data_IF_726872551277
#
_entry.id   IF_726872551277
#
_cell.length_a   1.000
_cell.length_b   1.000
_cell.length_c   1.000
_cell.angle_alpha   90.00
_cell.angle_beta   90.00
_cell.angle_gamma   90.00
#
_symmetry.space_group_name_H-M   'P 1'
#
loop_
_entity.id
_entity.type
_entity.pdbx_description
1 polymer ?
#
# COMPACT_ATOMS: atom_id res chain seq x y z
N UNK A 1 -9.25 16.14 -4.41
CA UNK A 1 -8.76 16.40 -3.03
C UNK A 1 -9.43 17.80 -2.70
N UNK A 2 -9.00 19.17 -3.80
CA UNK A 2 -9.52 20.79 -3.73
C UNK A 2 -10.23 20.90 -4.37
N UNK A 3 -10.90 20.29 -5.06
CA UNK A 3 -12.00 20.91 -6.22
C UNK A 3 -13.36 21.30 -5.29
N UNK A 4 -13.29 20.59 -4.34
CA UNK A 4 -14.61 21.70 -3.14
C UNK A 4 -14.36 22.98 -2.43
N UNK A 5 -13.23 23.72 -3.45
CA UNK A 5 -12.88 25.29 -3.23
C UNK A 5 -13.43 25.69 -4.50
N UNK A 6 -13.26 24.96 -5.91
CA UNK A 6 -14.19 25.41 -6.80
C UNK A 6 -13.17 26.81 -7.84
N UNK A 7 -12.04 26.74 -7.22
CA UNK A 7 -10.72 27.32 -7.51
C UNK A 7 -10.68 27.12 -8.70
N UNK A 8 -10.66 27.73 -10.23
CA UNK A 8 -9.96 27.61 -11.45
C UNK A 8 -8.78 26.80 -11.42
N UNK A 9 -8.10 27.87 -10.35
CA UNK A 9 -6.04 27.54 -10.37
C UNK A 9 -5.56 26.28 -10.22
N UNK A 10 -6.13 25.44 -8.84
CA UNK A 10 -6.53 24.47 -8.25
C UNK A 10 -7.18 23.14 -8.73
N UNK A 11 -8.00 23.71 -9.40
CA UNK A 11 -9.12 22.09 -9.71
C UNK A 11 -8.42 21.01 -10.46
N UNK A 12 -8.68 20.10 -9.92
CA UNK A 12 -7.87 18.52 -10.75
C UNK A 12 -8.11 18.01 -12.10
N UNK A 13 -9.33 19.02 -12.71
CA UNK A 13 -9.38 18.69 -14.26
C UNK A 13 -8.14 19.86 -15.08
N UNK A 14 -7.56 20.86 -14.46
CA UNK A 14 -6.70 21.78 -15.09
C UNK A 14 -5.27 21.59 -14.35
N UNK A 15 -5.03 21.08 -12.79
CA UNK A 15 -4.40 21.69 -12.32
C UNK A 15 -2.53 20.35 -13.00
N UNK A 16 -1.46 21.05 -13.18
CA UNK A 16 -0.80 20.24 -13.85
C UNK A 16 0.44 20.29 -12.72
N UNK A 17 0.91 18.91 -11.90
CA UNK A 17 1.38 19.21 -10.91
C UNK A 17 3.19 18.58 -10.84
N UNK A 18 3.32 19.40 -10.29
CA UNK A 18 5.18 19.41 -10.30
C UNK A 18 5.63 17.67 -10.10
N UNK A 19 5.42 16.61 -10.55
CA UNK A 19 5.84 15.60 -10.31
C UNK A 19 6.31 14.80 -12.24
N UNK A 20 6.60 13.79 -12.56
CA UNK A 20 6.90 13.02 -13.47
C UNK A 20 5.77 12.40 -14.42
N UNK A 21 4.59 12.62 -13.96
CA UNK A 21 3.63 11.66 -14.39
C UNK A 21 2.12 12.85 -15.20
N UNK A 22 2.02 12.55 -16.26
CA UNK A 22 1.00 13.66 -16.67
C UNK A 22 0.02 13.38 -16.30
N UNK A 23 -0.88 14.72 -15.88
CA UNK A 23 -1.70 14.82 -15.53
C UNK A 23 -3.26 14.00 -15.91
N UNK A 24 -3.12 14.08 -17.10
CA UNK A 24 -4.21 13.03 -17.47
C UNK A 24 -4.34 11.69 -17.71
N UNK A 25 -2.66 11.24 -17.51
CA UNK A 25 -2.70 9.67 -17.43
C UNK A 25 -2.97 9.38 -15.45
N UNK A 26 -2.52 10.19 -14.37
CA UNK A 26 -3.00 10.49 -13.02
C UNK A 26 -4.38 10.39 -13.12
N UNK A 27 -5.31 11.09 -13.48
CA UNK A 27 -6.59 10.86 -14.04
C UNK A 27 -7.15 9.52 -13.95
N UNK A 28 -6.60 8.87 -14.87
CA UNK A 28 -6.78 7.79 -15.46
C UNK A 28 -6.41 6.29 -14.90
N UNK A 29 -5.05 6.49 -14.28
CA UNK A 29 -4.43 5.59 -13.53
C UNK A 29 -5.13 5.53 -12.14
N UNK A 30 -5.00 6.79 -11.41
CA UNK A 30 -5.17 6.65 -9.60
C UNK A 30 -6.82 6.84 -9.54
N UNK A 31 -6.88 8.05 -10.04
CA UNK A 31 -8.42 8.94 -9.74
C UNK A 31 -9.54 7.63 -10.56
N UNK A 32 -9.15 7.03 -11.81
CA UNK A 32 -10.73 6.15 -11.84
C UNK A 32 -9.75 4.54 -11.93
N UNK A 33 -8.90 4.23 -11.92
CA UNK A 33 -8.63 2.86 -12.23
C UNK A 33 -8.25 2.60 -10.40
N UNK A 34 -7.01 2.85 -9.78
CA UNK A 34 -7.12 2.83 -8.77
C UNK A 34 -7.73 3.14 -7.94
N UNK A 35 -8.81 4.08 -7.61
CA UNK A 35 -10.22 3.98 -6.60
C UNK A 35 -11.48 3.41 -7.10
N UNK A 36 -11.46 3.23 -8.08
CA UNK A 36 -12.71 1.87 -8.23
C UNK A 36 -12.08 0.51 -8.28
N UNK A 37 -10.73 0.19 -8.31
CA UNK A 37 -10.52 -1.41 -8.57
C UNK A 37 -9.37 -1.85 -7.77
N UNK A 38 -9.26 -1.05 -6.32
CA UNK A 38 -8.28 -0.96 -5.51
C UNK A 38 -7.79 -2.20 -4.64
N UNK A 39 -6.52 -2.59 -5.07
CA UNK A 39 -6.21 -3.96 -4.90
C UNK A 39 -6.61 -5.04 -5.81
N UNK A 40 -7.51 -4.97 -6.64
CA UNK A 40 -8.36 -6.23 -7.55
C UNK A 40 -6.99 -6.34 -8.66
N UNK A 41 -6.14 -7.84 -8.66
CA UNK A 41 -5.50 -8.47 -9.44
C UNK A 41 -5.81 -7.99 -10.75
N UNK A 42 -4.88 -7.21 -11.60
CA UNK A 42 -5.29 -7.19 -12.84
C UNK A 42 -5.92 -6.66 -13.25
N UNK A 43 -6.62 -5.44 -12.35
CA UNK A 43 -7.18 -4.40 -12.75
C UNK A 43 -6.54 -2.84 -12.01
N UNK A 44 -6.09 -3.06 -10.75
CA UNK A 44 -5.37 -2.49 -10.32
C UNK A 44 -4.10 -2.58 -10.60
N UNK A 45 -2.99 -1.68 -11.23
CA UNK A 45 -1.67 -1.94 -11.32
C UNK A 45 -0.51 -1.47 -10.44
N UNK A 46 -1.04 -0.69 -9.46
CA UNK A 46 -0.69 -0.21 -7.71
C UNK A 46 -0.41 -1.68 -7.21
N UNK A 47 -0.90 -2.54 -7.25
CA UNK A 47 -0.43 -3.89 -6.54
C UNK A 47 0.80 -5.00 -7.54
N UNK A 48 1.60 -4.16 -7.15
CA UNK A 48 3.26 -4.41 -7.25
C UNK A 48 3.71 -3.82 -8.57
N UNK A 49 3.44 -2.56 -9.39
CA UNK A 49 3.41 -2.01 -10.57
C UNK A 49 3.57 -2.43 -11.68
N UNK A 50 3.30 -3.80 -11.89
CA UNK A 50 3.97 -4.68 -12.60
C UNK A 50 5.75 -5.45 -12.62
N UNK A 51 6.45 -4.69 -11.75
CA UNK A 51 7.55 -4.60 -11.60
C UNK A 51 8.19 -6.07 -10.21
N UNK A 52 6.84 -5.05 -9.03
CA UNK A 52 7.13 -6.14 -8.26
C UNK A 52 6.08 -7.79 -7.57
N UNK A 53 6.59 -8.84 -7.43
CA UNK A 53 5.62 -9.52 -6.72
C UNK A 53 5.07 -9.76 -5.40
N UNK A 54 4.19 -8.48 -5.35
CA UNK A 54 3.32 -8.17 -4.04
C UNK A 54 2.31 -9.29 -2.77
N UNK A 55 1.96 -10.04 -3.63
CA UNK A 55 0.92 -10.89 -3.32
C UNK A 55 1.28 -12.35 -3.85
N UNK A 56 0.88 -13.45 -3.24
CA UNK A 56 1.07 -14.78 -3.38
C UNK A 56 0.52 -15.67 -4.67
N UNK A 57 -0.87 -14.48 -4.80
CA UNK A 57 -1.95 -14.71 -6.14
C UNK A 57 -1.28 -14.84 -7.60
N UNK A 58 -0.19 -13.81 -7.75
CA UNK A 58 0.87 -13.55 -8.40
C UNK A 58 1.71 -14.83 -8.67
N UNK A 59 1.77 -15.87 -9.88
CA UNK A 59 2.73 -16.86 -10.02
C UNK A 59 3.95 -16.44 -9.91
N UNK A 60 4.66 -16.98 -8.94
CA UNK A 60 6.25 -16.87 -8.92
C UNK A 60 7.50 -17.18 -10.36
N UNK A 61 7.83 -15.93 -10.69
CA UNK A 61 9.13 -16.44 -11.65
C UNK A 61 10.44 -16.04 -11.35
N UNK A 62 11.57 -16.92 -11.87
CA UNK A 62 12.79 -16.92 -11.69
C UNK A 62 13.31 -14.59 -11.81
N UNK A 63 12.81 -14.02 -12.57
CA UNK A 63 12.96 -12.47 -12.29
C UNK A 63 12.34 -11.77 -10.67
N UNK A 64 11.69 -12.95 -9.54
CA UNK A 64 11.65 -11.96 -8.48
C UNK A 64 12.33 -12.15 -7.74
N UNK A 65 13.39 -12.69 -7.95
CA UNK A 65 14.69 -13.00 -7.24
C UNK A 65 15.20 -11.49 -7.28
N UNK A 66 14.71 -10.30 -7.94
CA UNK A 66 15.35 -9.24 -7.82
C UNK A 66 14.08 -8.17 -7.40
N UNK A 67 13.23 -8.79 -6.64
CA UNK A 67 12.26 -8.23 -6.20
C UNK A 67 12.44 -6.74 -5.05
N UNK A 68 13.44 -7.16 -4.65
CA UNK A 68 14.30 -5.97 -3.23
C UNK A 68 15.23 -5.17 -3.82
N UNK A 69 16.05 -5.58 -4.92
CA UNK A 69 16.52 -4.66 -6.09
C UNK A 69 15.76 -3.76 -6.16
N UNK A 70 14.78 -4.11 -7.29
CA UNK A 70 13.78 -3.77 -8.11
C UNK A 70 12.74 -2.08 -7.26
N UNK A 71 12.66 -3.02 -5.82
CA UNK A 71 12.02 -2.69 -5.15
C UNK A 71 12.68 -1.61 -4.76
N UNK A 72 14.16 -1.00 -4.56
CA UNK A 72 15.12 -0.08 -4.28
C UNK A 72 15.20 0.96 -5.23
N UNK A 73 15.01 0.32 -6.28
CA UNK A 73 15.25 0.99 -7.61
C UNK A 73 13.74 2.16 -7.91
N UNK A 74 12.98 1.51 -7.59
CA UNK A 74 11.61 1.80 -7.02
C UNK A 74 11.01 2.87 -6.45
N UNK A 75 12.03 2.56 -5.10
CA UNK A 75 12.10 3.37 -4.02
C UNK A 75 12.60 5.07 -4.96
N UNK A 76 13.75 4.74 -5.18
CA UNK A 76 14.51 5.80 -5.40
C UNK A 76 14.09 6.83 -6.98
N UNK A 77 13.67 6.00 -7.60
CA UNK A 77 12.77 6.56 -8.71
C UNK A 77 11.19 6.68 -8.62
N UNK A 78 10.68 6.69 -7.88
CA UNK A 78 9.45 6.60 -7.44
C UNK A 78 8.45 6.96 -8.74
N UNK A 79 8.52 8.57 -8.53
CA UNK A 79 7.99 9.45 -9.87
C UNK A 79 7.89 8.58 -11.52
N UNK A 80 9.11 8.00 -11.74
CA UNK A 80 9.44 7.84 -12.85
C UNK A 80 8.52 6.62 -13.00
N UNK A 81 8.77 5.54 -11.81
CA UNK A 81 7.60 4.45 -12.14
C UNK A 81 6.08 4.73 -12.27
N UNK A 82 5.57 5.60 -11.09
CA UNK A 82 4.27 5.87 -11.59
C UNK A 82 4.09 6.25 -13.14
N UNK A 83 5.29 7.77 -13.21
CA UNK A 83 4.95 7.86 -15.04
C UNK A 83 4.53 6.85 -16.19
N UNK A 84 5.62 5.82 -15.85
CA UNK A 84 5.56 4.75 -16.98
C UNK A 84 4.43 3.73 -16.85
N UNK A 85 3.52 3.70 -15.46
CA UNK A 85 2.70 2.71 -15.48
C UNK A 85 1.46 3.11 -16.08
N UNK A 86 1.25 4.02 -16.95
CA UNK A 86 0.25 3.74 -17.63
C UNK A 86 0.28 3.41 -18.94
N UNK A 87 1.87 3.60 -19.11
CA UNK A 87 1.96 3.02 -20.52
C UNK A 87 2.37 0.98 -20.91
N UNK A 88 2.04 0.83 -19.72
CA UNK A 88 1.73 -0.78 -19.71
C UNK A 88 2.54 -1.72 -20.22
N UNK A 89 4.11 -1.11 -19.89
CA UNK A 89 5.03 -1.79 -20.64
C UNK A 89 5.25 -3.48 -21.73
N UNK A 90 4.75 -4.30 -20.56
CA UNK A 90 4.34 -5.59 -20.67
C UNK A 90 3.44 -6.08 -21.79
N UNK A 91 2.71 -5.31 -21.70
CA UNK A 91 1.02 -6.16 -22.66
C UNK A 91 1.53 -5.89 -24.09
N UNK A 92 1.19 -7.27 -24.78
CA UNK A 92 1.37 -7.24 -26.16
C UNK A 92 0.15 -6.02 -27.07
N UNK A 93 0.79 -5.18 -28.09
CA UNK A 93 -0.10 -4.86 -29.28
C UNK A 93 -0.01 -4.91 -30.07
N UNK A 94 -1.36 -6.04 -30.75
CA UNK A 94 -1.54 -6.97 -31.83
C UNK A 94 -2.08 -5.83 -32.63
N UNK A 95 -2.97 -4.66 -32.58
CA UNK A 95 -3.17 -3.31 -33.20
C UNK A 95 -2.38 -2.62 -33.79
N UNK A 96 -3.18 -1.66 -34.98
CA UNK A 96 -2.24 -0.61 -35.55
C UNK A 96 -2.46 0.48 -34.28
N UNK A 97 -3.90 0.62 -34.36
CA UNK A 97 -4.50 1.42 -33.35
C UNK A 97 -3.94 1.72 -31.73
N UNK A 98 -4.05 0.27 -31.09
CA UNK A 98 -2.96 0.26 -29.70
C UNK A 98 -1.68 0.11 -29.69
N UNK A 99 -1.36 0.12 -30.94
CA UNK A 99 0.55 0.84 -31.43
C UNK A 99 0.32 1.87 -31.34
N UNK A 100 -0.47 2.77 -32.30
CA UNK A 100 -0.79 4.11 -32.42
C UNK A 100 -0.60 5.16 -31.19
N UNK A 101 -1.95 4.43 -30.25
CA UNK A 101 -2.11 5.07 -28.78
C UNK A 101 -0.77 4.99 -27.82
N UNK A 102 -0.56 3.78 -27.72
CA UNK A 102 0.90 3.89 -26.95
C UNK A 102 1.76 4.92 -27.47
N UNK A 103 2.18 5.18 -28.82
CA UNK A 103 3.20 5.82 -29.15
C UNK A 103 3.33 6.90 -28.62
N UNK A 104 1.72 7.95 -28.83
CA UNK A 104 1.58 8.50 -27.94
C UNK A 104 0.96 9.21 -26.31
N UNK A 105 1.12 7.88 -25.81
CA UNK A 105 0.82 7.89 -24.30
C UNK A 105 2.41 8.24 -23.88
N UNK A 106 3.27 7.02 -24.52
CA UNK A 106 5.01 7.23 -24.60
C UNK A 106 5.55 8.98 -24.66
N UNK A 107 5.04 9.56 -25.62
CA UNK A 107 5.68 10.66 -26.19
C UNK A 107 5.31 11.89 -25.17
N UNK A 108 4.12 11.47 -24.52
CA UNK A 108 3.43 12.27 -23.34
C UNK A 108 4.66 12.11 -22.06
N UNK A 109 4.17 11.00 -21.96
CA UNK A 109 5.43 10.53 -20.76
C UNK A 109 6.81 10.90 -20.96
N UNK A 110 7.37 10.64 -21.86
CA UNK A 110 8.97 11.27 -22.36
C UNK A 110 8.77 13.31 -22.40
N UNK A 111 7.99 13.65 -22.60
CA UNK A 111 7.54 15.08 -23.14
C UNK A 111 7.57 15.63 -21.34
N UNK A 112 6.97 15.04 -20.81
CA UNK A 112 6.61 15.39 -19.14
C UNK A 112 7.63 15.28 -18.36
N UNK A 113 8.76 13.84 -18.65
CA UNK A 113 9.89 13.67 -18.02
C UNK A 113 10.84 14.67 -18.45
N UNK A 114 10.92 14.79 -19.68
CA UNK A 114 11.92 15.80 -20.53
C UNK A 114 12.14 17.12 -19.92
N UNK A 115 10.83 17.65 -19.63
CA UNK A 115 10.69 19.19 -19.01
C UNK A 115 11.01 19.25 -17.54
N UNK A 116 10.30 17.82 -16.97
CA UNK A 116 10.75 17.90 -15.06
C UNK A 116 12.50 17.69 -14.96
N UNK A 117 13.19 16.81 -15.84
CA UNK A 117 14.68 17.00 -15.43
C UNK A 117 14.79 18.54 -16.44
N UNK A 118 14.89 18.64 -17.47
CA UNK A 118 15.35 20.11 -17.87
C UNK A 118 15.07 21.01 -17.02
N UNK A 119 14.24 21.35 -16.46
CA UNK A 119 13.80 22.27 -15.18
C UNK A 119 14.39 22.10 -13.90
N UNK A 120 14.91 20.54 -13.11
CA UNK A 120 15.18 20.10 -12.46
C UNK A 120 16.95 20.14 -12.05
N UNK A 121 17.23 20.06 -13.42
CA UNK A 121 18.75 19.51 -13.57
C UNK A 121 19.52 20.40 -14.42
N UNK A 122 18.85 21.30 -15.04
CA UNK A 122 19.69 22.14 -16.21
C UNK A 122 19.05 23.94 -15.54
N UNK A 123 17.39 23.99 -15.72
CA UNK A 123 16.92 25.29 -15.56
C UNK A 123 17.52 26.05 -13.58
N UNK A 124 16.95 25.27 -12.98
CA UNK A 124 16.83 25.54 -11.55
C UNK A 124 18.58 25.86 -11.51
N UNK A 125 19.82 25.01 -11.75
CA UNK A 125 21.16 24.95 -11.55
C UNK A 125 21.52 26.25 -11.96
N UNK A 126 21.26 26.45 -13.45
CA UNK A 126 21.91 27.52 -14.06
C UNK A 126 21.37 28.79 -13.53
N UNK A 127 20.22 29.00 -12.95
CA UNK A 127 19.47 29.95 -12.57
C UNK A 127 20.33 30.65 -10.82
N UNK A 128 20.11 29.35 -10.12
CA UNK A 128 21.23 29.80 -8.90
C UNK A 128 22.84 30.39 -9.59
N UNK A 129 23.49 29.54 -10.30
CA UNK A 129 24.65 29.48 -10.67
C UNK A 129 24.86 31.00 -11.31
N UNK A 130 24.01 31.53 -12.53
CA UNK A 130 23.83 33.08 -12.39
C UNK A 130 24.08 33.59 -11.60
N UNK A 131 22.86 33.67 -10.11
CA UNK A 131 22.48 34.12 -8.87
C UNK A 131 23.41 34.16 -7.75
N UNK A 132 24.25 33.60 -8.07
CA UNK A 132 25.07 33.58 -6.98
C UNK A 132 26.50 32.93 -7.38
N UNK A 133 26.75 32.42 -8.77
CA UNK A 133 28.15 32.22 -9.06
C UNK A 133 29.50 33.35 -9.43
N UNK A 134 29.08 34.14 -8.92
CA UNK A 134 30.44 35.51 -8.65
C UNK A 134 30.83 35.09 -7.51
N UNK A 135 29.93 34.83 -6.48
CA UNK A 135 30.69 34.74 -4.81
C UNK A 135 31.02 33.67 -4.71
N UNK A 136 30.94 32.43 -5.30
CA UNK A 136 31.36 31.32 -4.79
C UNK A 136 31.43 30.30 -5.91
N UNK A 137 31.79 30.89 -7.62
CA UNK A 137 32.40 29.94 -8.68
C UNK A 137 30.65 29.71 -9.56
N UNK A 138 30.79 29.59 -10.76
CA UNK A 138 29.33 28.95 -11.23
C UNK A 138 29.79 27.77 -11.92
N UNK A 139 30.87 27.32 -11.78
CA UNK A 139 30.09 25.66 -11.82
C UNK A 139 30.23 25.40 -10.45
N UNK A 140 30.83 25.44 -9.53
CA UNK A 140 30.69 24.96 -7.91
C UNK A 140 29.19 25.81 -7.39
N UNK A 141 28.69 26.71 -7.72
CA UNK A 141 27.36 26.87 -7.32
C UNK A 141 26.60 26.12 -9.01
N UNK A 142 26.39 25.67 -9.76
CA UNK A 142 25.82 25.02 -10.41
C UNK A 142 25.57 23.49 -10.13
N UNK A 143 26.92 23.07 -9.85
CA UNK A 143 27.41 22.01 -9.26
C UNK A 143 26.03 21.31 -7.50
N UNK A 144 26.16 22.61 -6.81
CA UNK A 144 25.76 22.08 -5.24
C UNK A 144 24.41 22.69 -5.74
N UNK A 145 23.92 23.27 -6.33
CA UNK A 145 22.18 23.09 -6.60
C UNK A 145 21.82 22.18 -7.57
N UNK A 146 22.38 21.44 -8.31
CA UNK A 146 21.88 20.13 -9.40
C UNK A 146 21.99 19.13 -8.38
N UNK A 147 22.75 19.05 -7.44
CA UNK A 147 23.21 18.14 -5.95
C UNK A 147 21.99 17.76 -5.21
N UNK A 148 21.64 19.64 -4.84
CA UNK A 148 20.60 19.52 -3.88
C UNK A 148 19.00 19.06 -4.15
N UNK A 149 19.24 19.57 -5.56
CA UNK A 149 18.15 19.10 -6.31
C UNK A 149 18.00 17.60 -6.28
N UNK A 150 19.04 16.74 -6.83
CA UNK A 150 18.90 15.16 -7.13
C UNK A 150 18.92 15.06 -5.68
N UNK A 151 19.41 15.01 -4.38
CA UNK A 151 19.13 15.16 -2.97
C UNK A 151 17.55 14.94 -2.81
N UNK A 152 17.09 16.39 -2.84
CA UNK A 152 15.65 16.38 -2.42
C UNK A 152 14.78 15.50 -3.74
N UNK A 153 14.80 15.08 -4.75
CA UNK A 153 14.68 14.12 -5.58
C UNK A 153 14.18 13.03 -5.10
N UNK A 154 15.86 12.19 -4.66
CA UNK A 154 15.52 11.20 -3.93
C UNK A 154 14.90 11.48 -2.72
N UNK A 155 14.86 12.07 -1.69
CA UNK A 155 13.62 12.34 -0.48
C UNK A 155 12.71 12.10 -0.77
N UNK A 156 12.20 13.08 -2.00
CA UNK A 156 10.57 12.56 -2.49
C UNK A 156 9.88 11.56 -2.97
N UNK A 157 11.19 10.89 -3.38
CA UNK A 157 10.87 9.34 -4.30
C UNK A 157 10.56 8.15 -2.72
N UNK A 158 11.64 8.23 -2.14
CA UNK A 158 11.98 7.50 -0.92
C UNK A 158 10.41 8.11 -0.65
N UNK A 159 9.87 8.80 0.07
CA UNK A 159 9.11 9.73 0.70
C UNK A 159 7.40 9.08 0.64
N UNK A 160 7.29 9.07 -1.45
CA UNK A 160 5.91 8.88 -1.74
C UNK A 160 5.89 7.35 -1.66
N UNK A 161 7.10 6.87 -2.07
CA UNK A 161 7.10 5.11 -2.03
C UNK A 161 6.51 4.78 -0.87
N UNK A 162 7.06 5.51 0.48
CA UNK A 162 6.90 4.83 1.67
C UNK A 162 5.50 5.34 2.28
N UNK A 163 4.81 6.52 1.88
CA UNK A 163 3.58 6.39 2.00
C UNK A 163 2.46 5.89 1.04
N UNK A 164 3.14 5.55 -0.09
CA UNK A 164 1.77 4.48 -0.69
C UNK A 164 1.99 3.29 -0.53
N UNK A 165 3.22 2.90 -0.24
CA UNK A 165 3.47 1.31 0.01
C UNK A 165 2.87 0.81 1.19
N UNK A 166 2.56 1.75 2.44
CA UNK A 166 2.13 1.47 3.71
C UNK A 166 0.51 1.61 3.05
N UNK A 167 -0.19 2.25 2.58
CA UNK A 167 -1.63 1.97 2.15
C UNK A 167 -2.24 1.20 1.58
N UNK A 168 -1.22 0.02 0.95
CA UNK A 168 -1.66 -1.20 0.16
C UNK A 168 -1.29 -2.27 0.41
N UNK A 169 0.49 -2.48 0.61
CA UNK A 169 1.01 -3.60 0.77
C UNK A 169 1.34 -4.22 2.39
N UNK A 170 0.70 -3.33 3.69
CA UNK A 170 1.45 -3.89 5.33
C UNK A 170 0.10 -5.36 5.31
N UNK A 171 0.64 -5.99 6.06
CA UNK A 171 -0.79 -6.72 6.48
C UNK A 171 -1.66 -6.22 6.76
N UNK A 172 -3.06 -7.24 6.88
CA UNK A 172 -3.94 -6.57 6.52
C UNK A 172 -4.47 -5.91 5.76
N UNK A 173 -3.97 -5.21 5.29
CA UNK A 173 -4.62 -4.81 3.52
C UNK A 173 -4.90 -5.79 2.27
N UNK A 174 -5.80 -6.29 2.41
CA UNK A 174 -6.61 -7.55 1.65
C UNK A 174 -6.19 -7.24 0.31
N UNK A 175 -6.11 -8.42 -0.80
CA UNK A 175 -5.96 -8.83 -2.00
C UNK A 175 -7.11 -9.25 -2.63
N UNK A 176 -7.66 -9.05 -3.71
CA UNK A 176 -9.38 -9.05 -4.36
C UNK A 176 -8.80 -9.65 -5.61
N UNK A 177 -9.40 -10.29 -6.04
CA UNK A 177 -9.54 -11.21 -7.74
C UNK A 177 -10.42 -10.24 -8.75
N UNK A 178 -10.48 -10.51 -9.70
CA UNK A 178 -12.03 -10.19 -10.67
C UNK A 178 -13.38 -11.07 -10.27
N UNK A 179 -13.32 -11.71 -10.08
CA UNK A 179 -14.35 -12.38 -9.51
C UNK A 179 -15.02 -12.02 -8.19
N UNK A 180 -14.06 -11.46 -6.99
CA UNK A 180 -14.53 -11.12 -5.99
C UNK A 180 -15.25 -9.42 -6.39
N UNK A 181 -15.40 -9.26 -7.70
CA UNK A 181 -16.41 -7.55 -8.17
C UNK A 181 -17.28 -8.30 -9.21
N UNK A 182 -17.18 -9.36 -9.82
CA UNK A 182 -18.29 -9.45 -10.73
C UNK A 182 -19.65 -9.03 -10.39
N UNK A 183 -20.66 -9.22 -9.14
CA UNK A 183 -21.52 -8.68 -9.11
C UNK A 183 -21.79 -8.02 -7.62
N UNK A 184 -20.70 -7.10 -7.06
CA UNK A 184 -20.04 -6.45 -6.11
C UNK A 184 -21.14 -5.33 -6.03
N UNK A 185 -21.81 -5.15 -4.91
CA UNK A 185 -22.93 -4.27 -4.51
C UNK A 185 -22.08 -2.43 -4.23
N UNK A 186 -22.67 -1.66 -4.16
CA UNK A 186 -22.13 -0.05 -3.46
C UNK A 186 -21.44 -0.60 -2.04
N UNK A 187 -22.36 -1.35 -1.28
CA UNK A 187 -22.04 -1.72 0.07
C UNK A 187 -20.96 -2.11 0.09
N UNK A 188 -20.91 -3.37 -0.55
CA UNK A 188 -19.74 -4.31 -0.40
C UNK A 188 -18.45 -3.84 -1.26
N UNK A 189 -19.09 -2.77 -2.06
CA UNK A 189 -17.52 -2.12 -2.45
C UNK A 189 -16.82 -1.60 -1.11
N UNK A 190 -17.58 -0.17 -0.54
CA UNK A 190 -17.35 0.32 0.76
C UNK A 190 -16.49 -0.65 1.47
N UNK A 191 -16.98 -1.63 2.02
CA UNK A 191 -16.29 -3.04 2.51
C UNK A 191 -14.93 -3.37 2.11
N UNK A 192 -14.87 -3.74 0.67
CA UNK A 192 -13.73 -3.88 0.01
C UNK A 192 -12.50 -2.68 -0.11
N UNK A 193 -12.96 -1.36 -0.49
CA UNK A 193 -12.50 -0.21 -0.14
C UNK A 193 -11.27 -0.44 1.14
N UNK A 194 -12.51 -0.33 2.03
CA UNK A 194 -11.59 -1.08 3.60
C UNK A 194 -10.82 -1.68 3.95
N UNK A 195 -10.97 -2.92 3.00
CA UNK A 195 -10.23 -4.30 3.43
C UNK A 195 -9.03 -4.13 2.78
N UNK A 196 -9.18 -3.49 1.81
CA UNK A 196 -7.91 -3.35 0.80
C UNK A 196 -7.03 -2.32 1.17
N UNK A 197 -7.23 -1.34 2.05
CA UNK A 197 -6.22 -0.32 2.35
C UNK A 197 -5.92 -0.11 3.92
N UNK A 198 -5.01 -0.12 4.14
CA UNK A 198 -4.09 0.56 5.36
C UNK A 198 -3.97 1.80 5.90
N UNK A 199 -4.04 2.33 7.19
CA UNK A 199 -3.75 3.47 7.81
C UNK A 199 -2.34 3.06 8.17
N UNK A 200 -1.63 4.19 8.39
CA UNK A 200 -0.72 4.35 9.45
C UNK A 200 -0.67 5.69 10.47
N UNK A 201 -0.55 5.14 12.17
CA UNK A 201 -0.76 6.03 12.93
C UNK A 201 0.56 7.52 12.62
N UNK A 202 -0.51 8.21 12.39
CA UNK A 202 0.26 9.61 12.75
C UNK A 202 -0.18 10.77 12.95
N UNK A 203 1.11 11.39 14.22
CA UNK A 203 -0.01 12.98 14.83
C UNK A 203 0.37 13.66 13.78
N UNK A 204 -0.15 15.08 13.66
CA UNK A 204 -0.54 15.85 13.37
C UNK A 204 0.70 16.44 12.24
N UNK A 205 2.09 16.17 12.33
CA UNK A 205 3.01 16.61 11.97
C UNK A 205 3.00 15.65 10.88
N UNK A 206 3.07 14.23 10.84
CA UNK A 206 3.28 13.43 10.19
C UNK A 206 2.11 12.86 9.00
N UNK A 207 0.83 13.25 9.69
CA UNK A 207 -0.47 13.41 8.36
C UNK A 207 -0.06 14.61 8.21
N UNK A 208 0.45 15.85 8.31
CA UNK A 208 0.49 16.88 7.55
C UNK A 208 1.64 16.21 5.80
N UNK A 209 2.89 16.31 6.79
CA UNK A 209 3.99 16.00 5.48
C UNK A 209 3.33 15.14 4.71
N UNK A 210 2.28 14.13 4.88
CA UNK A 210 2.02 13.22 4.43
C UNK A 210 0.85 13.42 3.32
N UNK A 211 0.18 14.71 2.96
CA UNK A 211 -1.14 15.17 2.88
C UNK A 211 -1.91 14.68 3.32
N UNK A 212 -2.09 13.85 4.74
CA UNK A 212 -3.27 13.32 5.41
C UNK A 212 -3.49 11.91 4.75
N UNK A 213 -2.12 11.14 3.55
CA UNK A 213 -2.50 10.30 3.35
C UNK A 213 -1.70 9.08 4.54
N UNK A 214 -1.57 9.06 5.44
CA UNK A 214 -2.00 8.15 6.73
C UNK A 214 -3.55 7.91 6.83
N UNK A 215 -4.14 7.82 6.09
CA UNK A 215 -5.75 7.71 6.30
C UNK A 215 -6.15 7.01 4.92
N UNK A 216 -5.61 6.46 4.07
CA UNK A 216 -5.87 5.49 3.13
C UNK A 216 -7.06 5.17 3.48
N UNK A 217 -7.73 4.25 4.37
CA UNK A 217 -8.41 3.92 4.40
C UNK A 217 -9.80 5.01 4.34
N UNK A 218 -9.93 5.86 4.62
CA UNK A 218 -10.82 7.04 4.54
C UNK A 218 -10.52 7.50 3.30
N UNK A 219 -9.41 7.74 2.28
CA UNK A 219 -9.24 8.09 1.23
C UNK A 219 -9.71 6.94 0.14
N UNK A 220 -9.59 5.88 0.30
CA UNK A 220 -9.93 5.07 -0.50
C UNK A 220 -11.79 4.69 -0.58
N UNK A 221 -12.85 4.91 0.51
CA UNK A 221 -13.56 4.94 0.56
C UNK A 221 -14.60 6.04 0.28
N UNK A 222 -13.77 7.14 0.65
CA UNK A 222 -14.40 8.76 -0.12
C UNK A 222 -13.07 9.74 -0.58
N UNK A 223 -12.76 9.13 -1.99
CA UNK A 223 -11.88 9.64 -2.94
C UNK A 223 -11.77 10.92 -3.41
N UNK A 224 -13.29 11.29 -3.41
CA UNK A 224 -13.85 13.23 -3.62
C UNK A 224 -13.15 13.88 -2.58
N UNK A 225 -13.26 13.21 -1.24
CA UNK A 225 -13.46 14.36 0.02
C UNK A 225 -12.37 15.21 0.37
N UNK A 226 -12.31 15.92 0.66
CA UNK A 226 -10.80 16.36 0.96
C UNK A 226 -9.67 15.92 1.94
N UNK A 227 -8.48 16.13 1.52
CA UNK A 227 -8.03 15.19 2.50
C UNK A 227 -7.93 15.41 4.31
N UNK A 228 -7.56 16.99 4.11
CA UNK A 228 -7.83 17.64 5.57
C UNK A 228 -9.27 17.03 6.03
N UNK A 229 -10.09 16.38 6.05
CA UNK A 229 -10.96 15.79 6.96
C UNK A 229 -11.38 14.25 7.09
N UNK A 230 -10.52 13.73 6.19
CA UNK A 230 -9.67 12.24 6.71
C UNK A 230 -9.73 11.83 8.03
N UNK A 231 -9.26 13.07 9.29
CA UNK A 231 -9.14 12.44 10.06
C UNK A 231 -10.15 12.85 10.89
N UNK A 232 -11.44 13.78 10.84
CA UNK A 232 -12.37 13.80 10.97
C UNK A 232 -13.47 12.48 10.77
N UNK A 233 -13.44 11.96 9.72
CA UNK A 233 -13.95 11.09 9.32
C UNK A 233 -13.46 9.60 9.93
N UNK A 234 -12.52 9.28 9.77
CA UNK A 234 -11.96 8.47 10.56
C UNK A 234 -12.41 8.27 12.07
N UNK A 235 -12.53 9.00 12.82
CA UNK A 235 -13.41 8.28 13.90
C UNK A 235 -14.84 7.77 13.46
N UNK A 236 -15.60 8.11 12.65
CA UNK A 236 -16.81 7.47 12.73
C UNK A 236 -16.75 6.12 11.58
N UNK A 237 -15.59 6.59 11.01
CA UNK A 237 -15.47 4.98 10.08
C UNK A 237 -15.05 3.69 11.19
N UNK A 238 -14.23 4.24 12.18
CA UNK A 238 -13.26 3.41 12.69
C UNK A 238 -14.46 2.60 13.90
N UNK A 239 -15.62 3.76 14.96
CA UNK A 239 -16.83 3.39 15.38
C UNK A 239 -17.66 2.51 14.76
N UNK A 240 -17.97 2.32 13.29
CA UNK A 240 -18.35 2.08 12.05
C UNK A 240 -17.92 0.32 12.56
N UNK A 241 -16.56 0.25 12.51
CA UNK A 241 -15.98 -0.73 12.08
C UNK A 241 -16.01 -1.86 13.56
N UNK A 242 -16.28 -0.87 14.47
CA UNK A 242 -16.02 -1.36 15.74
C UNK A 242 -17.44 -1.78 15.98
N UNK A 243 -18.69 -1.36 15.63
CA UNK A 243 -19.58 -2.10 16.06
C UNK A 243 -20.05 -3.33 15.15
N UNK A 244 -19.38 -3.23 13.73
CA UNK A 244 -20.06 -4.12 12.88
C UNK A 244 -18.86 -5.37 12.88
N UNK A 245 -17.83 -5.56 14.00
CA UNK A 245 -16.68 -6.50 14.15
C UNK A 245 -16.05 -6.87 13.11
N UNK A 246 -15.39 -5.28 12.32
CA UNK A 246 -15.23 -5.54 11.09
C UNK A 246 -13.17 -4.89 11.28
N UNK A 247 -12.59 -5.74 10.63
CA UNK A 247 -11.31 -4.66 11.19
C UNK A 247 -10.58 -3.33 10.56
N UNK A 248 -9.69 -2.88 11.35
CA UNK A 248 -9.38 -1.54 10.48
C UNK A 248 -7.98 -1.70 10.91
N UNK A 249 -7.35 -1.87 9.43
CA UNK A 249 -6.10 -2.24 9.59
C UNK A 249 -5.30 -1.08 9.62
N UNK A 250 -4.40 -0.52 10.85
CA UNK A 250 -3.78 1.16 11.11
C UNK A 250 -2.32 0.06 11.87
N UNK A 251 -1.79 0.81 12.21
CA UNK A 251 -0.21 1.26 13.06
C UNK A 251 0.63 1.68 12.78
N UNK A 252 2.02 1.84 13.42
CA UNK A 252 3.28 2.95 13.38
C UNK A 252 3.61 3.02 12.27
N UNK A 253 4.16 4.07 11.42
CA UNK A 253 4.41 3.84 10.19
C UNK A 253 5.82 3.62 10.02
N UNK A 254 6.87 3.05 10.66
CA UNK A 254 7.98 2.21 10.21
C UNK A 254 7.43 0.58 10.10
N UNK A 255 6.53 0.44 11.32
CA UNK A 255 5.92 -0.78 11.29
C UNK A 255 5.50 -1.18 9.66
N UNK A 256 4.76 -0.13 9.49
CA UNK A 256 3.57 -0.91 8.47
C UNK A 256 4.33 -0.82 7.01
N UNK A 257 5.93 0.11 6.77
CA UNK A 257 6.52 -0.01 6.01
C UNK A 257 7.53 -1.02 5.95
N UNK A 258 7.85 -1.73 7.21
CA UNK A 258 8.76 -2.76 7.23
C UNK A 258 8.01 -3.86 6.63
N UNK A 259 6.68 -4.13 6.90
CA UNK A 259 5.93 -5.07 6.74
C UNK A 259 5.95 -5.19 4.92
N UNK A 260 5.41 -4.45 4.28
CA UNK A 260 5.70 -3.62 2.68
C UNK A 260 7.12 -4.52 2.69
N UNK A 261 8.09 -4.25 2.96
CA UNK A 261 9.30 -4.44 2.16
C UNK A 261 9.73 -6.14 2.65
N UNK A 262 8.77 -6.39 3.80
CA UNK A 262 9.36 -7.94 4.77
C UNK A 262 8.52 -8.84 3.78
N UNK A 263 7.08 -8.09 3.12
CA UNK A 263 6.67 -8.84 2.34
C UNK A 263 7.26 -9.19 0.80
N UNK A 264 7.57 -8.44 0.46
CA UNK A 264 8.47 -7.65 -1.15
C UNK A 264 9.72 -9.13 -0.87
N UNK A 265 10.41 -9.09 0.32
CA UNK A 265 11.46 -10.07 0.90
C UNK A 265 11.20 -11.65 0.57
N UNK A 266 9.74 -12.27 1.35
CA UNK A 266 9.36 -12.73 1.13
C UNK A 266 8.94 -13.77 0.50
N UNK A 267 8.14 -13.11 -0.71
CA UNK A 267 7.59 -13.12 -2.45
C UNK A 267 9.07 -12.95 -3.59
N UNK A 268 10.43 -12.83 -2.78
CA UNK A 268 11.51 -12.95 -3.65
C UNK A 268 11.81 -14.63 -3.71
N UNK A 269 11.36 -15.43 -3.38
CA UNK A 269 11.46 -16.29 -3.16
C UNK A 269 10.56 -17.45 -3.54
N UNK A 270 10.77 -18.40 -4.05
CA UNK A 270 10.06 -19.60 -5.14
C UNK A 270 8.92 -19.79 -3.75
N UNK A 271 7.51 -20.46 -3.91
CA UNK A 271 6.89 -20.62 -2.81
C UNK A 271 6.74 -21.84 -2.00
N UNK A 272 7.50 -22.36 -2.42
CA UNK A 272 8.27 -23.79 -1.51
C UNK A 272 8.82 -23.61 -0.36
N UNK A 273 9.65 -22.42 -0.10
CA UNK A 273 9.93 -21.97 0.89
C UNK A 273 8.98 -20.92 1.93
N UNK A 274 7.82 -20.76 1.23
CA UNK A 274 6.32 -20.13 1.95
C UNK A 274 5.75 -21.32 2.62
N UNK A 275 5.69 -20.71 4.05
CA UNK A 275 5.07 -21.94 4.53
C UNK A 275 3.29 -21.69 4.90
N UNK A 276 2.75 -20.51 4.59
CA UNK A 276 1.42 -20.27 4.48
C UNK A 276 0.92 -20.06 3.03
N UNK A 277 -0.63 -20.49 2.50
CA UNK A 277 -0.86 -20.34 1.34
C UNK A 277 -1.33 -19.04 0.80
N UNK A 278 -2.01 -18.72 -0.39
CA UNK A 278 -2.29 -17.46 -1.35
C UNK A 278 -3.78 -17.10 0.28
N UNK A 279 -4.36 -18.11 0.37
CA UNK A 279 -5.96 -18.07 0.88
C UNK A 279 -5.57 -17.39 2.58
N UNK A 280 -4.47 -18.10 3.35
CA UNK A 280 -4.52 -17.63 4.72
C UNK A 280 -2.71 -17.42 5.15
N UNK A 281 -2.18 -15.88 4.32
CA UNK A 281 -1.42 -15.06 4.94
C UNK A 281 -1.22 -13.88 5.74
N UNK A 282 -0.30 -13.55 6.13
CA UNK A 282 -0.43 -12.03 6.46
C UNK A 282 -0.75 -10.87 5.92
N UNK A 283 0.06 -11.33 4.60
CA UNK A 283 -0.01 -10.06 3.53
C UNK A 283 -1.16 -10.48 2.60
N UNK A 284 -1.18 -11.26 1.92
CA UNK A 284 -3.00 -11.92 1.50
C UNK A 284 -3.81 -12.49 2.18
N UNK A 285 -4.87 -12.29 1.85
CA UNK A 285 -6.00 -13.45 2.23
C UNK A 285 -7.15 -13.40 1.31
N UNK A 286 -7.96 -14.89 1.71
CA UNK A 286 -9.14 -14.96 1.00
C UNK A 286 -10.35 -15.07 2.19
N UNK A 287 -11.56 -15.38 1.90
CA UNK A 287 -12.57 -16.03 2.62
C UNK A 287 -12.33 -17.90 2.66
N UNK A 288 -11.67 -18.28 2.04
CA UNK A 288 -11.38 -19.49 1.72
C UNK A 288 -10.60 -19.62 3.23
N UNK A 289 -9.69 -18.83 4.22
CA UNK A 289 -9.36 -19.30 5.37
C UNK A 289 -10.10 -19.76 6.34
N UNK A 290 -11.36 -19.51 6.08
CA UNK A 290 -12.44 -19.62 7.23
C UNK A 290 -13.34 -21.03 6.55
N UNK A 291 -13.01 -21.70 5.49
CA UNK A 291 -13.96 -23.19 5.09
C UNK A 291 -13.50 -24.24 5.51
N UNK A 292 -12.05 -24.06 6.13
CA UNK A 292 -11.64 -25.66 6.41
C UNK A 292 -12.47 -26.26 7.56
N UNK A 293 -13.07 -27.15 7.44
CA UNK A 293 -14.23 -28.14 8.22
C UNK A 293 -15.31 -27.38 8.21
N UNK A 294 -15.68 -26.60 7.47
CA UNK A 294 -17.34 -26.37 7.11
C UNK A 294 -18.21 -27.25 5.63
N UNK A 295 -18.95 -27.52 5.52
CA UNK A 295 -19.84 -28.09 4.17
C UNK A 295 -19.57 -27.41 2.89
N UNK A 296 -19.21 -27.79 2.23
CA UNK A 296 -19.25 -26.90 0.72
C UNK A 296 -20.19 -26.35 0.91
N UNK A 297 -20.80 -24.73 0.51
CA UNK A 297 -21.28 -23.28 0.14
C UNK A 297 -21.74 -22.96 1.82
N UNK A 298 -21.22 -23.29 2.93
CA UNK A 298 -21.23 -22.79 3.97
C UNK A 298 -20.16 -21.56 4.13
N UNK A 299 -21.63 -21.03 4.47
CA UNK A 299 -20.82 -19.14 4.37
C UNK A 299 -21.33 -18.41 5.78
N UNK A 300 -19.90 -17.92 6.42
CA UNK A 300 -19.65 -17.67 7.78
C UNK A 300 -20.78 -16.04 7.99
N UNK A 301 -21.97 -16.21 8.48
CA UNK A 301 -22.11 -15.29 9.38
C UNK A 301 -22.08 -14.39 10.04
N UNK A 302 -22.23 -13.22 10.40
CA UNK A 302 -21.61 -12.65 11.44
C UNK A 302 -23.14 -12.68 12.34
N UNK A 303 -22.85 -13.24 13.60
CA UNK A 303 -23.84 -13.25 14.97
C UNK A 303 -24.08 -12.31 15.64
N UNK A 304 -24.85 -12.20 16.46
CA UNK A 304 -25.18 -10.95 17.63
C UNK A 304 -25.08 -12.15 18.61
N UNK A 305 -24.89 -11.57 19.57
CA UNK A 305 -24.61 -12.32 21.04
C UNK A 305 -26.24 -12.04 21.64
N UNK A 306 -27.20 -12.40 21.95
CA UNK A 306 -28.49 -12.27 22.25
C UNK A 306 -28.68 -11.56 23.95
N UNK A 307 -27.70 -11.65 24.74
CA UNK A 307 -27.41 -11.35 26.03
C UNK A 307 -26.62 -10.15 26.33
N UNK A 308 -25.96 -10.08 25.63
CA UNK A 308 -24.43 -8.96 25.86
C UNK A 308 -24.74 -8.11 24.57
N UNK A 309 -25.32 -8.37 23.39
CA UNK A 309 -25.74 -7.48 22.28
C UNK A 309 -24.09 -7.29 21.21
N UNK A 310 -23.44 -8.26 22.04
CA UNK A 310 -21.58 -8.45 21.17
C UNK A 310 -21.80 -8.98 19.89
N UNK A 311 -21.47 -8.27 18.64
CA UNK A 311 -21.21 -8.96 17.36
C UNK A 311 -19.94 -9.88 17.15
N UNK A 312 -20.11 -10.65 16.63
CA UNK A 312 -18.92 -11.46 16.25
C UNK A 312 -19.19 -11.38 14.56
N UNK A 313 -17.97 -10.81 13.98
CA UNK A 313 -18.31 -10.61 12.57
C UNK A 313 -16.48 -10.83 12.08
N UNK A 314 -16.07 -10.12 11.03
CA UNK A 314 -14.73 -10.76 10.26
C UNK A 314 -13.70 -10.72 11.06
N UNK A 315 -13.53 -9.36 12.54
CA UNK A 315 -12.45 -9.32 13.22
C UNK A 315 -12.03 -10.53 14.15
N UNK A 316 -13.54 -10.79 15.04
CA UNK A 316 -13.33 -11.98 16.03
C UNK A 316 -13.02 -13.10 14.88
N UNK A 317 -13.62 -13.28 13.79
CA UNK A 317 -13.28 -14.69 12.64
C UNK A 317 -11.54 -14.57 12.44
N UNK A 318 -11.06 -13.80 11.67
CA UNK A 318 -9.36 -13.27 11.85
C UNK A 318 -8.66 -13.64 13.06
N UNK A 319 -9.36 -13.15 14.47
CA UNK A 319 -8.39 -13.40 15.50
C UNK A 319 -8.30 -14.80 16.14
N UNK A 320 -9.42 -15.42 16.10
CA UNK A 320 -10.08 -16.91 16.67
C UNK A 320 -9.05 -17.97 15.29
N UNK A 321 -8.64 -17.36 13.86
CA UNK A 321 -7.65 -18.38 13.60
C UNK A 321 -6.23 -17.80 14.07
N UNK A 322 -5.97 -16.82 14.31
CA UNK A 322 -4.58 -16.74 14.74
C UNK A 322 -4.59 -17.26 16.35
N UNK A 323 -5.30 -17.36 17.16
CA UNK A 323 -5.38 -18.04 18.22
C UNK A 323 -5.21 -19.67 17.88
N UNK A 324 -5.91 -20.12 16.91
CA UNK A 324 -5.53 -21.69 16.82
C UNK A 324 -4.79 -21.81 16.23
N UNK A 325 -4.07 -21.49 15.45
CA UNK A 325 -2.71 -21.14 15.17
C UNK A 325 -1.64 -21.46 15.97
N UNK A 326 -1.51 -20.42 17.13
CA UNK A 326 -0.64 -20.03 18.26
C UNK A 326 -0.78 -21.56 19.12
N UNK A 327 -2.25 -21.76 19.04
CA UNK A 327 -2.12 -22.99 20.00
C UNK A 327 -1.59 -24.81 19.53
N UNK A 328 -2.03 -24.92 18.15
CA UNK A 328 -0.97 -25.69 17.17
C UNK A 328 0.14 -25.33 17.15
N UNK A 329 0.59 -24.09 17.10
CA UNK A 329 2.45 -24.49 17.11
C UNK A 329 2.93 -24.84 18.62
N UNK A 330 2.23 -24.34 19.70
CA UNK A 330 2.35 -24.71 21.23
C UNK A 330 2.36 -26.03 21.92
N UNK A 331 1.42 -26.77 20.97
CA UNK A 331 1.01 -28.17 21.07
C UNK A 331 2.26 -28.62 20.58
N UNK A 332 2.60 -28.68 19.06
CA UNK A 332 3.62 -29.22 18.33
C UNK A 332 4.61 -29.15 19.06
N UNK A 333 5.19 -27.86 19.81
CA UNK A 333 6.52 -27.66 20.25
C UNK A 333 6.45 -28.12 21.57
N UNK A 334 5.17 -28.16 22.75
CA UNK A 334 5.19 -29.31 23.43
C UNK A 334 5.59 -30.92 23.35
N UNK A 335 5.11 -31.73 21.86
CA UNK A 335 4.91 -32.48 21.65
C UNK A 335 6.15 -33.43 20.76
N UNK A 336 7.34 -32.74 20.88
CA UNK A 336 8.46 -32.73 19.99
C UNK A 336 9.20 -34.12 21.18
N UNK A 337 9.81 -35.07 21.32
CA UNK A 337 10.44 -35.76 21.97
C UNK A 337 11.87 -35.31 22.21
N UNK A 338 12.17 -34.84 23.32
CA UNK A 338 13.86 -34.36 23.21
C UNK A 338 13.66 -32.58 24.15
N UNK A 339 12.90 -32.02 24.61
CA UNK A 339 12.93 -31.03 25.82
C UNK A 339 11.94 -31.71 27.31
N UNK A 340 13.46 -32.38 28.48
CA UNK A 340 12.83 -32.46 29.55
C UNK A 340 12.55 -31.62 30.32
N UNK A 341 11.42 -31.99 31.32
CA UNK A 341 10.58 -31.41 32.31
C UNK A 341 11.51 -30.09 32.60
N UNK A 342 11.60 -28.73 32.62
CA UNK A 342 11.42 -27.57 33.42
C UNK A 342 10.55 -27.88 34.39
N UNK A 343 10.53 -28.74 35.27
CA UNK A 343 9.49 -28.92 36.15
C UNK A 343 9.18 -27.40 36.58
N UNK A 344 7.90 -27.29 37.70
CA UNK A 344 7.36 -26.05 38.46
C UNK A 344 8.45 -25.84 39.51
N UNK A 345 9.29 -25.14 39.17
CA UNK A 345 9.97 -24.88 40.78
C UNK A 345 9.24 -24.03 42.00
N UNK A 346 8.42 -24.71 42.43
CA UNK A 346 7.96 -24.88 43.95
C UNK A 346 8.56 -23.02 44.36
N UNK A 347 7.49 -22.15 44.35
CA UNK A 347 6.86 -21.18 45.20
C UNK A 347 6.52 -21.39 46.82
N UNK A 348 7.72 -21.40 47.22
CA UNK A 348 7.31 -21.98 48.79
C UNK A 348 7.40 -20.48 48.88
N UNK A 349 6.19 -19.83 49.94
CA UNK A 349 6.15 -19.17 50.81
C UNK A 349 6.64 -19.57 52.41
N UNK A 350 7.64 -18.37 52.97
CA UNK A 350 8.19 -18.39 53.69
C UNK A 350 7.73 -16.81 54.26
N UNK A 351 7.08 -16.85 55.57
CA UNK A 351 6.78 -15.45 55.73
C UNK A 351 8.07 -15.47 57.32
N UNK A 352 8.38 -14.17 57.73
CA UNK A 352 8.52 -13.68 59.11
C UNK A 352 9.89 -13.78 59.59
N UNK A 353 10.41 -12.38 59.53
CA UNK A 353 11.84 -12.22 60.81
C UNK A 353 12.88 -11.84 60.27
N UNK A 354 13.32 -10.85 60.18
CA UNK A 354 14.27 -9.68 61.46
C UNK A 354 14.41 -8.42 60.48
#
# INVERSE_FOLDING_TARGET
>A
QWDWMNDPEVHSTTWEWDNTDPSAHWKHTHNYIHHKYTNVLGMDDDVGYGLLRVTRDQRWRPFNYGNLVYNTILALAFQYGVAVQHLELGKKRKTPEAQEEFRRNRNDVLSKIGKQVAKDYLAYPALVSAATGHKVGYGRAYAKAATATALGNVIRNVWSNAVIFCGHFPDGAEKFTRQDIDNETQAEWYLRQMLGSANFDAGFALAFMSGNLSYQIEHHIFPDLPSNRYAEIAVRVRALCDKYDLPYTSGPFPVQYAKAWRTIAKLSLPDKYLSATADDAPETASERRFKQGLPDGARLQATVDETTGARRGLRSAIDSLRSRRRDKLVRSLRSRPGRADVSEGNVRRDDEAA
#
